data_IF_519387759324
#
_entry.id   IF_519387759324
#
_cell.length_a   1.000
_cell.length_b   1.000
_cell.length_c   1.000
_cell.angle_alpha   90.00
_cell.angle_beta   90.00
_cell.angle_gamma   90.00
#
_symmetry.space_group_name_H-M   'P 1'
#
loop_
_entity.id
_entity.type
_entity.pdbx_description
1 polymer ?
#
# COMPACT_ATOMS: atom_id res chain seq x y z
N UNK A 1 -23.81 -5.64 39.68
CA UNK A 1 -24.41 -4.50 39.10
C UNK A 1 -23.58 -3.39 38.17
N UNK A 2 -22.29 -3.63 38.89
CA UNK A 2 -21.09 -2.89 37.81
C UNK A 2 -20.94 -3.26 36.58
N UNK A 3 -21.07 -4.23 35.74
CA UNK A 3 -20.46 -4.80 34.38
C UNK A 3 -21.76 -4.42 33.81
N UNK A 4 -22.99 -4.21 33.91
CA UNK A 4 -24.12 -3.10 33.01
C UNK A 4 -23.81 -1.99 32.84
N UNK A 5 -23.22 -0.88 34.01
CA UNK A 5 -23.10 0.72 33.97
C UNK A 5 -21.95 0.65 32.52
N UNK A 6 -21.28 -0.45 32.12
CA UNK A 6 -19.73 -0.14 31.50
C UNK A 6 -20.31 -0.69 30.17
N UNK A 7 -21.03 -1.08 29.86
CA UNK A 7 -21.68 -1.53 28.35
C UNK A 7 -22.53 -0.51 27.96
N UNK A 8 -23.24 0.52 28.83
CA UNK A 8 -24.19 1.33 28.29
C UNK A 8 -23.25 2.33 27.66
N UNK A 9 -22.17 2.57 28.07
CA UNK A 9 -21.36 3.82 27.30
C UNK A 9 -20.30 3.85 25.75
N UNK A 10 -20.44 2.02 25.59
CA UNK A 10 -19.69 1.87 24.31
C UNK A 10 -20.80 2.05 23.25
N UNK A 11 -20.15 2.43 22.32
CA UNK A 11 -21.17 2.49 21.02
C UNK A 11 -21.51 1.15 20.04
N UNK A 12 -22.55 0.87 19.86
CA UNK A 12 -22.88 -0.02 18.93
C UNK A 12 -21.79 -0.90 18.39
N UNK A 13 -20.90 0.41 17.44
CA UNK A 13 -20.36 -0.25 16.78
C UNK A 13 -18.94 -1.24 17.21
N UNK A 14 -18.55 -0.77 18.78
CA UNK A 14 -17.74 -1.32 19.79
C UNK A 14 -18.02 -2.60 20.69
N UNK A 15 -19.09 -2.83 20.55
CA UNK A 15 -20.04 -4.25 20.71
C UNK A 15 -19.98 -4.91 19.49
N UNK A 16 -20.40 -4.97 17.97
CA UNK A 16 -20.11 -6.15 17.19
C UNK A 16 -18.67 -7.04 17.33
N UNK A 17 -19.07 -8.05 16.91
CA UNK A 17 -17.83 -9.22 16.58
C UNK A 17 -17.30 -8.43 15.53
N UNK A 18 -15.57 -8.25 15.61
CA UNK A 18 -14.51 -7.84 14.32
C UNK A 18 -14.87 -8.46 13.07
N UNK A 19 -15.32 -9.86 12.99
CA UNK A 19 -16.21 -10.69 12.00
C UNK A 19 -16.86 -9.99 11.26
N UNK A 20 -17.82 -9.17 11.53
CA UNK A 20 -19.39 -8.76 11.12
C UNK A 20 -18.47 -7.43 10.72
N UNK A 21 -18.22 -6.86 11.05
CA UNK A 21 -17.32 -5.47 10.75
C UNK A 21 -16.76 -5.78 9.39
N UNK A 22 -15.57 -7.04 9.67
CA UNK A 22 -14.93 -7.28 8.12
C UNK A 22 -15.70 -7.54 6.95
N UNK A 23 -17.35 -8.56 7.40
CA UNK A 23 -18.15 -8.88 6.15
C UNK A 23 -18.89 -8.11 5.81
N UNK A 24 -18.97 -6.70 6.64
CA UNK A 24 -19.91 -5.62 6.12
C UNK A 24 -18.72 -5.12 4.78
N UNK A 25 -17.58 -4.88 5.46
CA UNK A 25 -16.54 -4.06 3.99
C UNK A 25 -16.26 -4.91 3.08
N UNK A 26 -16.09 -6.02 3.05
CA UNK A 26 -16.33 -6.64 2.04
C UNK A 26 -17.87 -7.23 1.50
N UNK A 27 -18.77 -7.03 1.52
CA UNK A 27 -20.17 -6.72 1.07
C UNK A 27 -20.11 -4.99 0.69
N UNK A 28 -19.58 -4.40 1.53
CA UNK A 28 -20.14 -2.94 1.07
C UNK A 28 -19.06 -2.63 -0.01
N UNK A 29 -17.56 -3.73 -0.52
CA UNK A 29 -17.16 -3.51 -1.24
C UNK A 29 -17.29 -4.19 -2.57
N UNK A 30 -17.77 -5.32 -2.60
CA UNK A 30 -18.20 -5.90 -3.63
C UNK A 30 -19.43 -5.35 -4.62
N UNK A 31 -20.37 -4.46 -3.56
CA UNK A 31 -21.28 -3.94 -4.14
C UNK A 31 -20.88 -2.68 -5.39
N UNK A 32 -19.97 -1.66 -4.22
CA UNK A 32 -19.22 -0.31 -4.66
C UNK A 32 -18.49 -1.16 -5.93
N UNK A 33 -18.17 -2.07 -6.38
CA UNK A 33 -17.11 -2.36 -7.41
C UNK A 33 -17.98 -3.39 -8.45
N UNK A 34 -19.24 -3.57 -7.89
CA UNK A 34 -19.61 -4.52 -8.87
C UNK A 34 -20.04 -4.47 -10.30
N UNK A 35 -19.67 -3.25 -10.57
CA UNK A 35 -19.63 -3.01 -12.34
C UNK A 35 -18.79 -3.41 -12.72
N UNK A 36 -17.39 -3.72 -12.16
CA UNK A 36 -16.13 -4.15 -12.73
C UNK A 36 -15.90 -5.55 -12.81
N UNK A 37 -17.11 -6.26 -12.14
CA UNK A 37 -16.28 -7.77 -11.49
C UNK A 37 -16.65 -8.57 -13.07
N UNK A 38 -17.68 -8.34 -13.75
CA UNK A 38 -17.75 -8.65 -14.87
C UNK A 38 -16.96 -8.00 -16.34
N UNK A 39 -15.89 -7.30 -16.04
CA UNK A 39 -14.77 -6.59 -16.65
C UNK A 39 -14.25 -7.76 -18.06
N UNK A 40 -14.02 -7.18 -18.73
CA UNK A 40 -12.57 -7.89 -19.81
C UNK A 40 -11.52 -7.34 -19.16
N UNK A 41 -10.32 -8.46 -19.78
CA UNK A 41 -8.97 -7.88 -19.70
C UNK A 41 -8.75 -6.92 -20.19
N UNK A 42 -7.80 -6.00 -20.13
CA UNK A 42 -7.54 -4.73 -20.78
C UNK A 42 -6.52 -3.67 -20.71
N UNK A 43 -5.51 -3.29 -21.22
CA UNK A 43 -4.29 -3.07 -21.54
C UNK A 43 -3.47 -3.77 -21.15
N UNK A 44 -2.68 -3.05 -20.11
CA UNK A 44 -1.56 -3.91 -19.43
C UNK A 44 -1.87 -5.51 -18.53
N UNK A 45 -3.34 -5.85 -18.41
CA UNK A 45 -3.94 -7.34 -18.36
C UNK A 45 -3.81 -8.28 -19.82
N UNK A 46 -3.23 -7.55 -21.09
CA UNK A 46 -3.29 -8.30 -22.02
C UNK A 46 -1.81 -9.05 -22.05
N UNK A 47 -0.89 -8.37 -21.26
CA UNK A 47 0.46 -8.58 -21.71
C UNK A 47 0.78 -9.36 -20.52
N UNK A 48 0.65 -9.15 -19.17
CA UNK A 48 0.90 -9.21 -17.52
C UNK A 48 -0.16 -10.96 -17.29
N UNK A 49 -1.11 -10.74 -18.25
CA UNK A 49 -2.16 -12.25 -17.84
C UNK A 49 -2.32 -13.27 -18.95
N UNK A 50 -2.72 -12.67 -20.13
CA UNK A 50 -3.23 -13.06 -21.59
C UNK A 50 -2.30 -13.62 -22.34
N UNK A 51 -1.27 -12.91 -22.23
CA UNK A 51 -0.17 -13.41 -22.90
C UNK A 51 1.40 -13.60 -22.63
N UNK A 52 1.14 -13.57 -20.92
CA UNK A 52 2.25 -14.07 -20.20
C UNK A 52 2.63 -15.80 -20.11
N UNK A 53 3.42 -16.32 -20.61
CA UNK A 53 3.60 -17.82 -20.43
C UNK A 53 4.45 -18.05 -19.28
N UNK A 54 5.05 -17.12 -18.80
CA UNK A 54 5.68 -17.35 -17.25
C UNK A 54 4.43 -17.64 -15.90
N UNK A 55 3.43 -16.78 -15.83
CA UNK A 55 2.15 -17.60 -15.18
C UNK A 55 1.28 -18.62 -14.65
N UNK A 56 1.75 -19.37 -16.40
CA UNK A 56 1.14 -20.09 -16.66
C UNK A 56 1.30 -22.03 -15.91
N UNK A 57 2.37 -21.73 -15.17
CA UNK A 57 2.86 -22.76 -14.59
C UNK A 57 3.43 -22.45 -12.99
N UNK A 58 2.95 -22.97 -12.07
CA UNK A 58 3.58 -22.76 -10.69
C UNK A 58 5.06 -23.32 -10.56
N UNK A 59 5.62 -23.77 -11.40
CA UNK A 59 7.15 -24.21 -11.70
C UNK A 59 7.54 -23.37 -11.94
N UNK A 60 7.17 -22.10 -12.60
CA UNK A 60 7.98 -21.05 -12.63
C UNK A 60 8.46 -19.73 -11.63
N UNK A 61 7.68 -20.04 -10.48
CA UNK A 61 7.70 -19.38 -9.26
C UNK A 61 9.31 -18.68 -8.91
N UNK A 62 10.37 -19.56 -9.11
CA UNK A 62 11.51 -18.98 -9.07
C UNK A 62 12.03 -18.27 -9.89
N UNK A 63 11.80 -17.79 -11.27
CA UNK A 63 12.13 -16.90 -12.46
C UNK A 63 11.50 -16.06 -12.13
N UNK A 64 10.29 -15.89 -11.20
CA UNK A 64 9.98 -14.25 -11.03
C UNK A 64 10.51 -13.87 -10.27
N UNK A 65 11.84 -14.02 -9.65
CA UNK A 65 12.52 -13.33 -8.86
C UNK A 65 13.50 -13.03 -9.69
N UNK A 66 13.70 -13.32 -10.69
CA UNK A 66 14.96 -13.17 -11.84
C UNK A 66 14.45 -12.35 -13.27
N UNK A 67 13.52 -12.30 -13.28
CA UNK A 67 12.54 -11.70 -14.33
C UNK A 67 11.58 -10.71 -14.21
N UNK A 68 11.62 -9.91 -15.55
CA UNK A 68 10.77 -8.70 -15.58
C UNK A 68 9.25 -9.23 -15.47
N UNK A 69 8.76 -8.49 -14.80
CA UNK A 69 6.98 -8.67 -14.91
C UNK A 69 6.38 -9.02 -16.53
N UNK A 70 6.81 -8.82 -17.51
CA UNK A 70 6.31 -8.47 -18.98
C UNK A 70 7.15 -9.53 -19.76
N UNK A 71 8.45 -10.31 -19.08
CA UNK A 71 9.34 -11.02 -19.72
C UNK A 71 8.43 -12.25 -20.39
N UNK A 72 7.64 -13.08 -20.12
CA UNK A 72 6.48 -14.34 -20.27
C UNK A 72 6.06 -13.89 -21.38
N UNK A 73 5.60 -12.40 -21.73
CA UNK A 73 4.81 -12.25 -22.97
C UNK A 73 5.91 -11.73 -24.26
N UNK A 74 7.59 -11.89 -23.73
CA UNK A 74 8.33 -11.66 -24.68
C UNK A 74 8.16 -10.01 -25.22
N UNK A 75 7.97 -8.74 -24.36
CA UNK A 75 8.03 -7.82 -23.93
C UNK A 75 8.82 -7.37 -23.76
N UNK A 76 10.30 -6.13 -23.74
CA UNK A 76 10.74 -5.38 -23.16
C UNK A 76 10.23 -4.28 -23.60
N UNK A 77 9.31 -3.67 -22.14
CA UNK A 77 8.45 -3.35 -21.45
C UNK A 77 8.89 -2.37 -20.74
N UNK A 78 10.11 -2.28 -20.06
CA UNK A 78 10.64 -1.79 -19.38
C UNK A 78 11.24 -3.03 -17.86
N UNK A 79 11.87 -2.10 -17.18
CA UNK A 79 12.52 -2.18 -15.76
C UNK A 79 11.48 -2.89 -14.60
N UNK A 80 10.96 -3.64 -14.47
CA UNK A 80 9.54 -3.89 -13.83
C UNK A 80 9.55 -5.11 -12.65
N UNK A 81 10.01 -5.60 -11.45
CA UNK A 81 10.29 -6.40 -10.98
C UNK A 81 9.42 -6.15 -9.83
N UNK A 82 8.61 -7.47 -9.67
CA UNK A 82 6.99 -7.94 -8.36
C UNK A 82 6.38 -9.22 -8.90
N UNK A 83 7.69 -9.82 -8.28
CA UNK A 83 7.15 -10.97 -8.03
C UNK A 83 6.03 -11.54 -7.22
N UNK A 84 5.82 -10.68 -6.05
CA UNK A 84 4.30 -11.41 -5.79
C UNK A 84 3.43 -10.92 -6.34
N UNK A 85 3.12 -9.90 -7.09
CA UNK A 85 1.90 -10.10 -8.36
C UNK A 85 2.04 -11.26 -9.03
N UNK A 86 3.61 -11.41 -10.01
CA UNK A 86 3.28 -12.63 -10.69
C UNK A 86 2.95 -13.94 -10.36
N UNK A 87 3.19 -14.40 -8.52
CA UNK A 87 2.63 -15.63 -8.37
C UNK A 87 1.38 -15.42 -7.95
N UNK A 88 0.90 -14.17 -7.59
CA UNK A 88 -1.13 -14.08 -7.07
C UNK A 88 -1.63 -14.07 -8.92
N UNK A 89 -0.83 -13.71 -10.04
CA UNK A 89 -1.35 -14.27 -10.89
C UNK A 89 -1.53 -15.53 -11.63
N UNK A 90 -0.04 -16.24 -11.70
CA UNK A 90 0.04 -17.51 -11.85
C UNK A 90 -0.80 -18.39 -10.50
N UNK A 91 -1.04 -18.23 -9.55
CA UNK A 91 -2.21 -19.10 -8.54
C UNK A 91 -3.51 -18.68 -8.72
N UNK A 92 -3.90 -17.79 -9.08
CA UNK A 92 -5.17 -17.38 -10.25
C UNK A 92 -5.51 -17.77 -11.49
N UNK A 93 -4.13 -17.88 -12.15
CA UNK A 93 -4.35 -18.85 -13.43
C UNK A 93 -4.57 -20.13 -13.62
N UNK A 94 -3.73 -20.76 -12.00
CA UNK A 94 -3.58 -22.34 -12.05
C UNK A 94 -5.32 -22.92 -11.34
N UNK A 95 -5.67 -21.59 -10.74
CA UNK A 95 -7.31 -22.29 -10.36
C UNK A 95 -8.16 -21.76 -10.93
N UNK A 96 -8.32 -21.26 -11.67
CA UNK A 96 -9.52 -20.28 -12.26
C UNK A 96 -9.03 -20.11 -14.34
N UNK A 97 -7.68 -20.28 -14.48
CA UNK A 97 -7.53 -19.69 -16.25
C UNK A 97 -7.51 -18.59 -16.01
N UNK A 98 -8.27 -18.33 -16.82
CA UNK A 98 -8.29 -17.09 -17.51
C UNK A 98 -9.99 -16.46 -17.14
N UNK A 99 -10.64 -16.44 -16.33
CA UNK A 99 -12.07 -15.97 -15.76
C UNK A 99 -11.64 -15.21 -15.11
N UNK A 100 -12.32 -13.99 -15.67
CA UNK A 100 -11.88 -12.49 -15.51
C UNK A 100 -12.60 -11.92 -14.23
N UNK A 101 -13.47 -12.65 -14.05
CA UNK A 101 -14.57 -12.42 -12.58
C UNK A 101 -13.84 -12.53 -11.43
N UNK A 102 -12.85 -13.58 -11.50
CA UNK A 102 -11.77 -13.87 -10.15
C UNK A 102 -11.07 -12.83 -10.10
N UNK A 103 -9.86 -12.25 -11.50
CA UNK A 103 -9.27 -11.65 -11.00
C UNK A 103 -9.42 -10.36 -10.98
N UNK A 104 -10.94 -9.95 -11.16
CA UNK A 104 -11.49 -8.58 -10.71
C UNK A 104 -11.72 -8.60 -9.06
N UNK A 105 -12.01 -9.86 -8.87
CA UNK A 105 -12.74 -10.05 -7.29
C UNK A 105 -11.82 -10.00 -6.40
N UNK A 106 -10.48 -10.37 -6.54
CA UNK A 106 -9.10 -10.79 -6.08
C UNK A 106 -8.63 -9.04 -5.49
N UNK A 107 -8.53 -8.17 -6.25
CA UNK A 107 -8.34 -6.88 -5.72
C UNK A 107 -9.22 -5.88 -5.01
N UNK A 108 -10.44 -6.51 -5.53
CA UNK A 108 -11.89 -5.33 -4.83
C UNK A 108 -11.77 -6.30 -3.41
N UNK A 109 -11.91 -7.87 -3.22
CA UNK A 109 -11.64 -8.02 -1.45
C UNK A 109 -10.55 -7.59 -1.33
N UNK A 110 -9.05 -7.47 -1.34
CA UNK A 110 -8.06 -7.19 -0.67
C UNK A 110 -8.09 -5.50 -0.36
N UNK A 111 -8.58 -4.67 -1.34
CA UNK A 111 -9.68 -3.25 -0.73
C UNK A 111 -10.25 -3.93 0.04
N UNK A 112 -11.02 -3.76 0.38
CA UNK A 112 -12.00 -4.14 1.66
C UNK A 112 -11.32 -4.77 2.82
N UNK A 113 -10.18 -5.53 2.97
CA UNK A 113 -9.83 -6.23 4.01
C UNK A 113 -8.87 -4.81 4.58
N UNK A 114 -8.18 -3.84 3.18
CA UNK A 114 -7.24 -3.15 3.50
C UNK A 114 -8.19 -1.77 4.31
N UNK A 115 -9.59 -1.38 3.96
CA UNK A 115 -10.49 -0.04 4.13
C UNK A 115 -10.76 -0.89 5.74
N UNK A 116 -11.15 -2.53 6.12
CA UNK A 116 -10.65 -2.54 7.36
C UNK A 116 -9.81 -2.37 8.05
N UNK A 117 -8.84 -2.82 7.80
CA UNK A 117 -7.23 -2.36 8.41
C UNK A 117 -6.82 -1.44 8.95
N UNK A 118 -7.37 -0.12 7.71
CA UNK A 118 -7.79 1.40 7.93
C UNK A 118 -8.63 1.27 9.31
N UNK A 119 -9.38 1.12 9.43
CA UNK A 119 -10.47 1.10 10.86
C UNK A 119 -10.22 0.58 11.45
N UNK A 120 -9.23 -0.49 11.77
CA UNK A 120 -8.69 -0.93 13.04
C UNK A 120 -7.71 -0.08 13.52
N UNK A 121 -6.96 0.45 12.22
CA UNK A 121 -5.52 1.61 12.85
C UNK A 121 -6.19 2.93 13.10
N UNK A 122 -7.29 3.45 12.76
CA UNK A 122 -7.92 4.77 13.42
C UNK A 122 -8.33 4.50 14.63
N UNK A 123 -8.83 3.39 15.33
CA UNK A 123 -9.36 2.35 16.51
C UNK A 123 -8.24 2.40 18.04
N UNK A 124 -7.04 2.15 17.25
CA UNK A 124 -5.74 1.82 18.11
C UNK A 124 -5.11 3.87 18.44
N UNK A 125 -5.89 4.91 17.24
CA UNK A 125 -5.25 6.14 17.47
C UNK A 125 -6.23 6.83 18.57
N UNK A 126 -7.31 5.99 19.10
CA UNK A 126 -8.45 6.49 20.65
C UNK A 126 -8.96 7.47 19.67
N UNK A 127 -9.39 7.52 18.12
CA UNK A 127 -10.49 8.45 17.63
C UNK A 127 -12.16 7.33 17.58
N UNK A 128 -13.35 7.78 17.86
CA UNK A 128 -14.40 7.43 18.41
C UNK A 128 -14.64 6.40 17.14
N UNK A 129 -15.41 5.46 17.32
CA UNK A 129 -16.02 3.98 16.60
C UNK A 129 -16.34 4.61 15.25
N UNK A 130 -16.93 5.67 15.26
CA UNK A 130 -18.23 5.99 14.29
C UNK A 130 -17.20 7.10 13.10
N UNK A 131 -16.47 7.52 13.94
CA UNK A 131 -15.36 8.29 12.83
C UNK A 131 -14.13 7.55 12.42
N UNK A 132 -14.23 6.26 13.25
CA UNK A 132 -12.88 5.32 12.82
C UNK A 132 -13.91 4.59 11.10
N UNK A 133 -14.89 4.24 11.45
CA UNK A 133 -15.84 3.26 10.34
C UNK A 133 -16.42 4.45 9.59
N UNK A 134 -16.58 5.84 9.40
CA UNK A 134 -16.60 6.56 8.46
C UNK A 134 -15.35 7.10 7.46
N UNK A 135 -14.18 7.09 8.12
CA UNK A 135 -12.86 7.19 7.70
C UNK A 135 -12.51 6.24 6.93
N UNK A 136 -12.77 4.91 7.04
CA UNK A 136 -12.76 3.68 6.01
C UNK A 136 -13.18 3.12 5.36
N UNK A 137 -14.66 3.57 5.27
CA UNK A 137 -15.58 3.79 4.26
C UNK A 137 -15.53 4.75 3.22
N UNK A 138 -14.83 5.75 4.12
CA UNK A 138 -14.70 7.31 2.81
C UNK A 138 -13.21 6.13 2.04
N UNK A 139 -12.33 5.69 2.53
CA UNK A 139 -11.23 5.05 2.12
C UNK A 139 -11.65 4.22 1.06
N UNK A 140 -12.29 3.53 1.53
CA UNK A 140 -13.46 1.91 0.49
C UNK A 140 -14.01 2.91 -0.85
N UNK A 141 -14.97 3.40 -0.61
CA UNK A 141 -15.53 4.20 -1.50
C UNK A 141 -15.04 4.83 -2.24
N UNK A 142 -13.90 6.05 -1.88
CA UNK A 142 -13.80 6.94 -2.72
C UNK A 142 -13.25 7.08 -3.77
N UNK A 143 -13.65 7.36 -5.15
CA UNK A 143 -13.40 7.09 -6.68
C UNK A 143 -12.28 7.07 -7.08
N UNK A 144 -11.61 8.15 -6.13
CA UNK A 144 -9.55 7.66 -6.82
C UNK A 144 -9.45 6.29 -6.49
N UNK A 145 -9.76 5.23 -5.54
CA UNK A 145 -9.11 4.00 -5.59
C UNK A 145 -9.47 3.36 -6.58
N UNK A 146 -10.47 3.77 -7.66
CA UNK A 146 -11.11 2.83 -8.79
C UNK A 146 -10.09 2.45 -9.73
N UNK A 147 -8.74 3.75 -10.19
CA UNK A 147 -7.96 3.21 -10.87
C UNK A 147 -7.20 1.72 -9.80
N UNK A 148 -6.75 1.81 -8.92
CA UNK A 148 -5.91 0.63 -8.19
C UNK A 148 -6.81 -0.87 -7.84
N UNK A 149 -7.82 -0.50 -7.75
CA UNK A 149 -9.07 -1.41 -7.31
C UNK A 149 -9.53 -2.36 -8.87
N UNK A 150 -10.19 -1.41 -9.67
CA UNK A 150 -10.99 -1.88 -10.69
C UNK A 150 -10.31 -2.43 -12.00
N UNK A 151 -8.95 -2.26 -12.15
CA UNK A 151 -7.92 -2.35 -13.03
C UNK A 151 -7.50 -3.44 -12.54
N UNK A 152 -7.09 -4.98 -13.31
CA UNK A 152 -6.58 -6.25 -13.06
C UNK A 152 -5.32 -5.88 -12.82
N UNK A 153 -4.78 -5.49 -13.40
CA UNK A 153 -2.85 -4.91 -13.42
C UNK A 153 -2.72 -3.71 -11.89
N UNK A 154 -3.58 -3.10 -11.89
CA UNK A 154 -3.54 -2.32 -10.50
C UNK A 154 -2.93 -3.49 -9.35
N UNK A 155 -3.21 -5.07 -9.04
CA UNK A 155 -3.30 -5.99 -8.43
C UNK A 155 -1.96 -5.16 -7.38
N UNK A 156 -1.31 -5.01 -7.65
CA UNK A 156 0.38 -4.70 -6.83
C UNK A 156 -0.18 -3.69 -5.58
N UNK A 157 -1.09 -2.39 -6.21
CA UNK A 157 -1.15 -1.77 -4.96
C UNK A 157 -2.25 -2.29 -3.94
N UNK A 158 -3.13 -2.60 -3.94
CA UNK A 158 -3.89 -3.30 -2.67
C UNK A 158 -3.68 -4.63 -2.27
N UNK A 159 -2.69 -5.39 -2.83
CA UNK A 159 -2.10 -6.44 -2.32
C UNK A 159 -0.59 -6.06 -1.20
N UNK A 160 0.16 -5.05 -2.12
CA UNK A 160 1.01 -4.55 -1.33
C UNK A 160 0.90 -3.77 -0.02
N UNK A 161 -0.40 -2.86 -0.41
CA UNK A 161 -0.94 -2.52 1.50
C UNK A 161 -1.61 -3.22 1.92
N UNK A 162 -2.03 -4.58 1.91
CA UNK A 162 -2.90 -5.39 2.65
C UNK A 162 -1.40 -6.06 3.47
N UNK A 163 -0.14 -6.56 2.57
CA UNK A 163 0.62 -6.70 3.49
C UNK A 163 1.07 -5.78 4.63
N UNK A 164 1.44 -4.80 3.70
CA UNK A 164 2.29 -3.68 5.28
C UNK A 164 1.15 -3.16 6.00
N UNK A 165 -0.44 -2.91 6.40
CA UNK A 165 -0.99 -2.80 6.91
C UNK A 165 -0.95 -4.31 7.95
N UNK A 166 -1.40 -5.25 7.33
CA UNK A 166 -1.03 -6.74 7.84
C UNK A 166 0.10 -6.57 8.93
N UNK A 167 1.11 -6.32 8.16
CA UNK A 167 2.38 -5.86 9.34
C UNK A 167 2.26 -4.78 10.51
N UNK A 168 1.94 -3.63 9.80
CA UNK A 168 1.52 -2.68 10.94
C UNK A 168 0.91 -2.98 12.22
N UNK A 169 -0.11 -3.85 11.97
CA UNK A 169 -1.42 -4.53 12.47
C UNK A 169 -1.11 -5.36 13.76
N UNK A 170 -0.31 -6.50 12.93
CA UNK A 170 1.10 -7.69 13.67
C UNK A 170 2.14 -7.22 14.81
N UNK A 171 2.30 -6.19 13.84
CA UNK A 171 3.79 -5.19 14.69
C UNK A 171 3.26 -4.85 16.00
N UNK A 172 2.30 -4.29 15.89
CA UNK A 172 1.45 -3.52 16.67
C UNK A 172 0.31 -4.16 17.58
N UNK A 173 0.42 -5.25 17.36
CA UNK A 173 -0.33 -6.59 19.22
C UNK A 173 0.19 -6.53 20.26
N UNK A 174 -0.90 -7.52 20.63
CA UNK A 174 -0.19 -7.69 22.21
C UNK A 174 1.00 -7.79 23.06
N UNK A 175 1.51 -7.21 23.39
CA UNK A 175 2.46 -7.11 24.63
C UNK A 175 2.90 -7.98 25.40
N UNK A 176 1.45 -8.75 25.98
CA UNK A 176 1.46 -9.63 27.21
C UNK A 176 1.90 -11.44 26.25
N UNK A 177 2.66 -11.58 25.50
CA UNK A 177 3.15 -13.51 24.71
C UNK A 177 4.31 -13.17 25.21
N UNK A 178 4.77 -14.54 25.65
CA UNK A 178 5.64 -15.65 25.71
C UNK A 178 7.25 -15.10 24.71
N UNK A 179 7.96 -15.11 25.09
CA UNK A 179 9.08 -14.42 24.21
C UNK A 179 9.34 -14.88 23.28
N UNK A 180 8.85 -16.49 22.58
CA UNK A 180 8.59 -16.95 21.52
C UNK A 180 7.52 -16.62 20.71
N UNK A 181 6.63 -16.49 20.85
CA UNK A 181 5.55 -15.97 20.24
C UNK A 181 5.78 -14.51 19.91
N UNK A 182 6.33 -13.85 20.83
CA UNK A 182 6.64 -12.30 20.11
C UNK A 182 7.58 -12.12 19.35
N UNK A 183 8.67 -13.03 19.40
CA UNK A 183 9.92 -12.89 18.19
C UNK A 183 8.97 -13.75 16.97
N UNK A 184 8.13 -14.56 16.73
CA UNK A 184 7.46 -15.10 15.65
C UNK A 184 6.54 -13.74 15.28
N UNK A 185 5.70 -13.20 16.02
CA UNK A 185 4.78 -11.97 15.41
C UNK A 185 5.76 -11.23 15.16
N UNK A 186 7.19 -10.67 15.73
CA UNK A 186 7.94 -10.16 14.85
C UNK A 186 8.34 -10.16 13.28
N UNK A 187 8.80 -11.85 13.37
CA UNK A 187 9.54 -11.94 12.08
C UNK A 187 7.97 -11.90 11.29
N UNK A 188 7.05 -12.79 11.66
CA UNK A 188 5.85 -12.50 10.22
C UNK A 188 5.69 -11.25 10.06
N UNK A 189 5.84 -9.81 11.03
CA UNK A 189 5.90 -8.12 10.64
C UNK A 189 6.27 -7.99 9.71
N UNK A 190 7.60 -8.61 9.90
CA UNK A 190 9.08 -8.45 9.03
C UNK A 190 9.26 -9.30 7.51
N UNK A 191 8.99 -10.42 7.42
CA UNK A 191 8.14 -10.96 6.04
C UNK A 191 7.51 -10.21 5.71
N UNK A 192 5.86 -9.49 6.04
CA UNK A 192 5.13 -9.24 5.77
C UNK A 192 5.52 -7.82 5.30
N UNK A 193 6.21 -7.05 5.68
CA UNK A 193 6.91 -6.07 4.98
C UNK A 193 7.76 -6.18 3.75
N UNK A 194 8.71 -7.36 3.90
CA UNK A 194 9.35 -8.23 2.58
C UNK A 194 8.22 -8.21 1.64
N UNK A 195 7.31 -8.80 1.66
CA UNK A 195 6.15 -9.06 0.24
C UNK A 195 5.51 -8.21 -0.06
N UNK A 196 5.10 -6.94 0.75
CA UNK A 196 4.80 -5.55 0.58
C UNK A 196 5.95 -4.60 -0.71
N UNK A 197 7.10 -5.00 -0.27
CA UNK A 197 8.77 -4.37 -1.28
C UNK A 197 8.50 -5.08 -2.61
N UNK A 198 8.22 -6.66 -2.53
CA UNK A 198 7.98 -7.54 -3.54
C UNK A 198 6.97 -7.63 -4.41
N UNK A 199 5.85 -6.75 -3.87
CA UNK A 199 4.64 -5.89 -4.66
C UNK A 199 4.66 -4.98 -5.88
N UNK A 200 5.29 -4.38 -5.33
CA UNK A 200 5.85 -3.08 -6.10
C UNK A 200 7.17 -2.01 -5.48
N UNK A 201 7.53 -1.50 -6.13
CA UNK A 201 8.31 -0.28 -5.78
C UNK A 201 8.61 0.45 -4.70
N UNK A 202 7.10 1.26 -4.77
CA UNK A 202 6.57 2.40 -3.84
C UNK A 202 6.41 2.13 -2.92
N UNK A 203 5.81 0.74 -2.37
CA UNK A 203 6.07 0.28 -0.89
C UNK A 203 7.07 0.10 0.25
N UNK A 204 8.60 0.52 -0.46
CA UNK A 204 9.45 0.87 0.40
C UNK A 204 9.42 1.81 1.42
N UNK A 205 8.72 3.15 0.66
CA UNK A 205 8.70 4.03 1.86
C UNK A 205 7.51 4.13 2.71
N UNK A 206 6.40 2.82 2.40
CA UNK A 206 5.50 2.41 3.50
C UNK A 206 6.28 1.85 4.60
N UNK A 207 6.96 0.71 3.92
CA UNK A 207 7.75 0.17 4.98
C UNK A 207 8.94 1.24 6.52
N UNK A 208 9.53 2.24 5.28
CA UNK A 208 10.14 3.18 6.17
C UNK A 208 9.13 3.98 7.08
N UNK A 209 8.31 4.20 6.60
CA UNK A 209 7.30 5.16 7.37
C UNK A 209 6.70 4.25 8.52
N UNK A 210 6.42 2.74 8.32
CA UNK A 210 6.12 2.03 9.32
C UNK A 210 6.91 2.14 11.02
N UNK A 211 8.67 1.85 10.40
CA UNK A 211 9.38 1.66 11.20
C UNK A 211 9.23 3.04 11.93
N UNK A 212 9.02 4.73 11.43
CA UNK A 212 9.24 5.45 12.24
C UNK A 212 7.89 5.99 12.90
N UNK A 213 6.61 5.26 13.09
CA UNK A 213 5.46 4.89 13.09
C UNK A 213 4.95 4.62 14.43
N UNK A 214 5.92 3.52 14.50
CA UNK A 214 5.33 2.74 15.54
C UNK A 214 5.27 2.82 16.93
N UNK A 215 6.32 3.75 17.12
CA UNK A 215 7.12 3.53 18.71
C UNK A 215 6.69 4.79 19.65
N UNK A 216 5.92 5.05 20.73
CA UNK A 216 5.39 5.57 21.33
C UNK A 216 6.62 6.64 22.11
N UNK A 217 7.90 6.49 22.15
CA UNK A 217 8.88 7.24 22.90
C UNK A 217 10.19 7.14 22.25
N UNK A 218 10.38 8.26 21.08
CA UNK A 218 11.71 8.24 20.61
C UNK A 218 12.94 7.89 21.57
N UNK A 219 12.99 8.59 22.68
CA UNK A 219 14.05 9.27 23.60
C UNK A 219 14.10 8.38 24.84
N UNK A 220 13.13 7.58 24.81
CA UNK A 220 13.45 6.54 26.08
C UNK A 220 13.82 5.25 25.56
N UNK A 221 15.28 5.07 25.77
CA UNK A 221 16.42 3.94 25.56
C UNK A 221 16.43 2.62 26.07
N UNK A 222 15.40 3.01 27.67
CA UNK A 222 15.02 2.25 28.87
C UNK A 222 13.73 1.07 28.03
N UNK A 223 12.81 1.69 27.20
CA UNK A 223 12.14 0.92 26.92
C UNK A 223 12.36 -0.47 25.87
N UNK A 224 12.09 -2.21 26.50
CA UNK A 224 12.32 -3.49 26.01
C UNK A 224 11.92 -3.20 24.20
N UNK A 225 11.59 -2.55 23.71
CA UNK A 225 11.05 -2.36 22.15
C UNK A 225 11.83 -1.43 21.71
N UNK A 226 13.23 -0.53 22.44
CA UNK A 226 13.63 -0.09 21.83
C UNK A 226 14.72 -0.76 20.86
N UNK A 227 15.38 -1.55 20.91
CA UNK A 227 16.03 -2.48 19.87
C UNK A 227 15.75 -3.10 18.59
N UNK A 228 13.91 -3.31 18.90
CA UNK A 228 13.21 -4.23 18.31
C UNK A 228 12.97 -2.84 17.01
N UNK A 229 12.70 -1.69 17.37
CA UNK A 229 12.24 -0.61 16.67
C UNK A 229 13.58 -0.59 15.22
N UNK A 230 14.94 -0.40 15.97
CA UNK A 230 15.92 0.07 15.03
C UNK A 230 16.04 -1.24 14.52
N UNK A 231 15.79 -2.66 14.87
CA UNK A 231 15.68 -3.85 14.25
C UNK A 231 14.88 -3.72 12.84
N UNK A 232 13.59 -3.16 13.02
CA UNK A 232 13.15 -3.03 11.95
C UNK A 232 13.19 -2.06 10.58
N UNK A 233 13.68 -0.60 11.62
CA UNK A 233 14.10 0.15 10.47
C UNK A 233 15.22 0.22 9.96
N UNK A 234 16.02 -0.31 10.34
CA UNK A 234 17.51 -1.29 10.07
C UNK A 234 17.25 -1.74 8.94
N UNK A 235 16.51 -2.95 9.38
CA UNK A 235 15.78 -4.10 8.07
C UNK A 235 14.75 -3.70 7.14
N UNK A 236 14.48 -2.50 7.09
CA UNK A 236 13.56 -1.82 6.24
C UNK A 236 14.77 -1.15 5.30
N UNK A 237 15.67 -0.39 6.09
CA UNK A 237 16.45 0.62 5.28
C UNK A 237 17.49 -0.50 4.54
N UNK A 238 18.15 -1.39 4.99
CA UNK A 238 18.73 -2.57 4.95
C UNK A 238 17.89 -3.18 3.44
N UNK A 239 16.95 -3.82 3.58
CA UNK A 239 16.15 -4.32 2.56
C UNK A 239 15.81 -3.27 1.51
N UNK A 240 15.45 -2.06 2.07
CA UNK A 240 14.98 -0.91 0.65
C UNK A 240 15.90 -0.90 -0.25
N UNK A 241 17.48 -0.63 0.54
CA UNK A 241 18.57 -0.09 -0.17
C UNK A 241 19.46 -1.60 -0.98
N UNK A 242 18.94 -2.59 -0.71
CA UNK A 242 19.40 -3.98 -1.05
C UNK A 242 18.26 -4.22 -2.36
N UNK A 243 16.80 -4.00 -2.27
CA UNK A 243 15.95 -3.72 -3.30
C UNK A 243 16.49 -2.81 -4.39
N UNK A 244 16.95 -1.69 -4.24
CA UNK A 244 16.81 -0.32 -4.82
C UNK A 244 18.49 -0.50 -5.72
N UNK A 245 19.39 -1.62 -5.16
CA UNK A 245 20.85 -1.67 -6.09
C UNK A 245 20.71 -2.89 -6.45
N UNK A 246 19.67 -3.53 -6.28
CA UNK A 246 19.13 -4.61 -7.05
C UNK A 246 18.37 -4.68 -8.38
N UNK A 247 17.38 -3.55 -8.17
CA UNK A 247 17.21 -2.86 -9.39
C UNK A 247 18.06 -1.87 -10.32
N UNK A 248 19.28 -1.94 -10.10
CA UNK A 248 19.94 -0.48 -10.30
C UNK A 248 21.43 -1.62 -11.11
N UNK A 249 21.35 -2.77 -11.13
CA UNK A 249 22.29 -3.82 -11.34
C UNK A 249 21.73 -5.27 -11.71
N UNK A 250 21.26 -6.15 -11.10
CA UNK A 250 20.59 -7.50 -11.33
C UNK A 250 19.64 -7.53 -12.18
N UNK A 251 18.61 -6.73 -11.28
CA UNK A 251 17.05 -6.88 -11.95
C UNK A 251 17.41 -5.51 -12.62
N UNK A 252 18.07 -4.87 -13.61
CA UNK A 252 17.96 -3.98 -14.09
C UNK A 252 17.86 -4.39 -15.49
N UNK A 253 16.54 -4.90 -16.05
CA UNK A 253 15.94 -5.10 -17.22
C UNK A 253 16.35 -4.62 -18.55
N UNK A 254 17.03 -3.64 -18.29
CA UNK A 254 17.03 -2.40 -19.63
C UNK A 254 18.69 -1.83 -19.90
N UNK A 255 18.75 -1.68 -21.07
CA UNK A 255 19.99 -0.98 -21.46
C UNK A 255 20.69 0.10 -21.06
N UNK A 256 20.50 0.51 -19.79
CA UNK A 256 21.25 1.76 -18.84
C UNK A 256 20.91 1.86 -17.60
N UNK A 257 21.49 2.99 -16.69
CA UNK A 257 20.98 2.76 -14.91
C UNK A 257 19.73 3.33 -14.47
N UNK A 258 18.88 2.09 -14.51
CA UNK A 258 17.25 2.43 -14.40
C UNK A 258 16.64 3.45 -14.80
N UNK A 259 17.08 4.46 -15.46
CA UNK A 259 16.53 5.98 -16.11
C UNK A 259 15.58 5.37 -17.03
N UNK A 260 14.31 5.31 -17.53
CA UNK A 260 13.34 4.88 -18.45
C UNK A 260 14.25 5.24 -19.73
N UNK A 261 14.66 3.72 -20.60
CA UNK A 261 14.45 3.80 -21.81
C UNK A 261 13.94 4.48 -23.01
N UNK A 262 12.83 5.12 -22.56
CA UNK A 262 12.25 5.51 -23.66
C UNK A 262 12.62 7.34 -23.01
N UNK A 263 13.36 7.87 -24.02
CA UNK A 263 13.57 9.25 -24.29
C UNK A 263 11.97 9.72 -23.96
N UNK A 264 11.76 10.11 -22.93
CA UNK A 264 10.59 11.85 -22.56
C UNK A 264 11.19 12.56 -22.06
N UNK A 265 10.36 13.88 -22.68
CA UNK A 265 10.71 15.40 -21.88
C UNK A 265 11.42 15.03 -20.38
N UNK A 266 10.77 14.07 -19.94
CA UNK A 266 10.91 13.94 -18.21
C UNK A 266 12.44 13.57 -18.45
N UNK A 267 12.43 12.24 -19.33
CA UNK A 267 13.81 11.73 -18.91
C UNK A 267 15.27 12.65 -19.38
N UNK A 268 14.62 13.21 -20.24
CA UNK A 268 16.29 14.27 -20.72
C UNK A 268 16.15 15.41 -19.46
N UNK A 269 15.41 15.98 -19.31
CA UNK A 269 14.86 17.21 -18.65
C UNK A 269 14.96 16.88 -17.06
N UNK A 270 15.51 16.91 -15.59
CA UNK A 270 14.99 16.79 -14.66
C UNK A 270 14.97 17.39 -13.79
N UNK A 271 15.04 19.22 -14.48
CA UNK A 271 14.37 20.35 -14.08
C UNK A 271 12.75 20.36 -14.20
N UNK A 272 12.43 19.87 -15.30
CA UNK A 272 10.97 19.39 -15.79
C UNK A 272 10.28 18.48 -15.14
N UNK A 273 11.06 17.15 -14.58
CA UNK A 273 10.47 16.62 -14.09
C UNK A 273 10.21 16.71 -12.74
N UNK A 274 11.37 17.48 -12.17
CA UNK A 274 10.94 18.13 -10.72
C UNK A 274 10.20 19.30 -10.45
N UNK A 275 9.91 20.32 -11.71
CA UNK A 275 9.07 21.13 -11.49
C UNK A 275 7.33 20.51 -11.71
N UNK A 276 7.35 19.58 -12.93
CA UNK A 276 6.16 19.03 -12.94
C UNK A 276 5.43 17.93 -11.75
N UNK A 277 6.77 17.50 -11.08
CA UNK A 277 5.43 16.54 -10.38
C UNK A 277 5.66 16.97 -9.27
N UNK A 278 6.36 17.90 -8.42
CA UNK A 278 5.69 19.13 -7.47
C UNK A 278 4.44 19.51 -7.76
N UNK A 279 4.25 20.40 -9.12
CA UNK A 279 3.01 20.76 -9.46
C UNK A 279 1.92 19.84 -9.40
N UNK A 280 1.97 18.70 -9.81
CA UNK A 280 1.06 17.31 -9.98
C UNK A 280 0.39 17.29 -8.38
N UNK A 281 1.62 16.89 -7.38
CA UNK A 281 0.82 16.87 -5.78
C UNK A 281 -0.31 17.70 -5.85
N UNK A 282 -0.66 18.95 -6.26
CA UNK A 282 -2.03 19.89 -6.30
C UNK A 282 -2.73 19.10 -6.61
N UNK A 283 -2.77 18.93 -7.77
CA UNK A 283 -4.14 18.09 -8.77
C UNK A 283 -4.32 16.58 -7.76
N UNK A 284 -3.13 15.88 -7.30
CA UNK A 284 -3.71 14.49 -6.56
C UNK A 284 -4.62 15.40 -5.01
N UNK A 285 -3.94 16.08 -4.53
CA UNK A 285 -4.89 17.07 -3.72
C UNK A 285 -6.33 17.06 -3.43
N UNK A 286 -6.39 17.85 -4.85
CA UNK A 286 -8.02 18.20 -5.20
C UNK A 286 -8.65 16.97 -5.80
N UNK A 287 -7.67 15.77 -6.00
CA UNK A 287 -8.58 14.60 -6.71
C UNK A 287 -9.49 13.91 -5.21
N UNK A 288 -8.49 13.88 -4.30
CA UNK A 288 -8.82 13.88 -2.88
C UNK A 288 -10.08 14.21 -2.48
N UNK A 289 -10.32 15.46 -2.64
CA UNK A 289 -11.49 16.47 -2.07
C UNK A 289 -12.47 16.31 -3.50
N UNK A 290 -12.61 16.54 -4.24
CA UNK A 290 -13.48 16.80 -5.79
C UNK A 290 -12.49 15.54 -6.84
N UNK A 291 -12.80 14.04 -6.68
CA UNK A 291 -12.59 13.13 -7.60
C UNK A 291 -13.13 13.79 -9.25
N UNK A 292 -13.21 14.61 -9.54
CA UNK A 292 -13.82 15.19 -10.65
C UNK A 292 -12.98 14.39 -11.99
N UNK A 293 -13.24 14.57 -13.07
CA UNK A 293 -12.67 13.91 -14.20
C UNK A 293 -11.68 12.89 -14.11
N UNK A 294 -12.20 11.39 -13.57
CA UNK A 294 -11.01 10.28 -13.19
C UNK A 294 -10.95 9.71 -14.93
N UNK A 295 -9.78 10.10 -15.36
CA UNK A 295 -9.40 9.31 -16.34
C UNK A 295 -8.05 7.80 -16.23
N UNK A 296 -8.52 7.22 -17.08
CA UNK A 296 -7.16 6.04 -16.96
C UNK A 296 -5.76 6.54 -17.36
N UNK A 297 -5.90 7.27 -17.89
CA UNK A 297 -4.15 7.96 -18.46
C UNK A 297 -4.87 9.55 -18.25
N UNK A 298 -4.33 10.49 -17.17
CA UNK A 298 -4.71 11.33 -17.32
C UNK A 298 -3.74 12.43 -18.20
N UNK A 299 -3.64 13.12 -19.11
CA UNK A 299 -2.51 13.94 -19.97
C UNK A 299 -1.94 15.01 -18.39
N UNK A 300 -0.58 14.52 -18.39
CA UNK A 300 0.07 15.23 -17.82
C UNK A 300 0.19 16.46 -18.25
N UNK A 301 0.11 17.73 -17.30
CA UNK A 301 0.22 19.30 -17.90
C UNK A 301 2.07 19.48 -17.42
N UNK A 302 2.74 19.49 -18.59
CA UNK A 302 4.58 19.79 -18.12
C UNK A 302 4.29 20.91 -17.99
N UNK A 303 5.46 21.05 -16.15
CA UNK A 303 5.61 22.47 -15.73
C UNK A 303 7.10 22.99 -16.44
N UNK A 304 7.20 23.85 -16.51
CA UNK A 304 8.75 24.47 -16.64
C UNK A 304 9.44 25.01 -15.29
N UNK A 305 8.37 25.52 -14.78
CA UNK A 305 8.71 26.03 -13.67
C UNK A 305 8.09 25.74 -12.09
N UNK A 306 8.71 25.53 -11.23
CA UNK A 306 7.92 25.33 -9.89
C UNK A 306 7.08 26.96 -9.05
N UNK A 307 7.50 27.73 -9.75
CA UNK A 307 6.70 28.81 -9.19
C UNK A 307 5.28 29.23 -10.25
N UNK A 308 5.04 28.09 -10.41
CA UNK A 308 3.78 28.27 -11.04
C UNK A 308 2.26 28.10 -9.60
N UNK A 309 1.41 29.15 -10.01
CA UNK A 309 0.27 28.92 -9.07
C UNK A 309 0.16 26.97 -8.15
N UNK A 310 0.00 26.40 -9.43
CA UNK A 310 0.24 24.93 -9.00
C UNK A 310 1.65 24.10 -8.67
N UNK A 311 2.61 24.54 -8.60
CA UNK A 311 3.98 24.38 -8.39
C UNK A 311 4.06 25.08 -6.88
N UNK A 312 3.64 25.92 -6.32
CA UNK A 312 3.53 26.26 -4.85
C UNK A 312 3.29 25.99 -3.93
N UNK A 313 1.17 25.79 -4.52
CA UNK A 313 0.33 24.54 -3.95
C UNK A 313 0.91 23.40 -3.81
N UNK A 314 1.40 22.61 -4.81
CA UNK A 314 2.27 21.25 -4.45
C UNK A 314 3.06 21.44 -3.46
N UNK A 315 4.35 22.28 -3.25
CA UNK A 315 5.16 22.69 -2.62
C UNK A 315 4.64 23.46 -1.30
N UNK A 316 3.52 23.97 -0.41
CA UNK A 316 2.84 24.57 0.32
C UNK A 316 1.86 22.80 1.03
N UNK A 317 1.63 22.27 -0.10
CA UNK A 317 1.22 20.53 0.23
C UNK A 317 2.18 19.58 0.70
N UNK A 318 3.28 19.81 0.18
CA UNK A 318 4.31 18.85 0.88
C UNK A 318 4.86 19.62 2.02
N UNK A 319 5.56 20.53 2.19
CA UNK A 319 5.87 21.37 3.75
C UNK A 319 4.47 21.40 4.50
N UNK A 320 3.34 21.37 4.45
CA UNK A 320 2.52 20.93 5.15
C UNK A 320 2.19 19.80 5.69
N UNK A 321 2.66 18.77 4.86
CA UNK A 321 2.55 17.11 5.32
C UNK A 321 3.85 16.87 6.39
N UNK A 322 4.59 17.47 5.60
CA UNK A 322 6.35 17.45 6.64
C UNK A 322 5.76 18.22 7.93
N UNK A 323 5.70 19.32 8.19
CA UNK A 323 5.57 20.03 9.06
C UNK A 323 4.49 19.85 10.21
N UNK A 324 3.50 19.06 9.37
CA UNK A 324 2.36 18.47 10.47
C UNK A 324 3.09 17.01 10.91
N UNK A 325 3.96 16.49 10.09
CA UNK A 325 4.61 14.86 10.42
C UNK A 325 5.16 15.34 11.70
N UNK A 326 6.18 16.47 11.51
CA UNK A 326 6.92 16.73 12.81
C UNK A 326 6.47 17.12 13.76
N UNK A 327 5.78 18.24 13.59
CA UNK A 327 4.53 18.47 14.77
C UNK A 327 3.98 17.76 15.53
N UNK A 328 3.38 16.49 14.93
CA UNK A 328 2.94 15.26 15.41
C UNK A 328 3.75 14.67 16.16
N UNK A 329 4.65 14.40 15.70
CA UNK A 329 6.04 13.69 16.28
C UNK A 329 6.74 14.36 17.52
N UNK A 330 6.47 16.00 17.72
CA UNK A 330 6.68 16.33 19.21
C UNK A 330 5.90 16.69 19.61
N UNK A 331 4.49 17.20 19.50
CA UNK A 331 3.74 17.27 20.18
C UNK A 331 2.46 16.92 20.95
N UNK A 332 2.93 14.82 20.67
CA UNK A 332 2.06 13.98 21.48
C UNK A 332 2.16 12.76 20.56
N UNK A 333 2.70 11.70 21.43
CA UNK A 333 2.97 10.76 20.21
C UNK A 333 1.59 10.01 19.77
N UNK A 334 1.32 9.86 18.53
CA UNK A 334 0.26 9.39 17.75
C UNK A 334 0.51 7.66 18.50
N UNK A 335 -0.31 7.24 19.68
CA UNK A 335 0.08 5.70 19.80
C UNK A 335 -0.79 4.87 19.24
N UNK A 336 0.28 3.80 18.16
CA UNK A 336 -0.22 2.90 17.43
C UNK A 336 -0.09 1.41 18.43
N UNK A 337 1.06 1.91 19.14
CA UNK A 337 1.31 0.48 20.26
C UNK A 337 0.90 0.49 21.91
N UNK A 338 0.13 1.69 22.11
CA UNK A 338 -0.74 1.44 23.42
C UNK A 338 -1.79 0.92 23.40
N UNK A 339 -1.98 -0.22 24.29
CA UNK A 339 -3.16 -1.09 24.76
C UNK A 339 -4.39 -0.26 24.45
N UNK A 340 -5.02 -0.85 23.63
CA UNK A 340 -6.39 -1.29 23.68
C UNK A 340 -6.82 -1.29 25.24
N UNK A 341 -7.13 -0.75 26.61
CA UNK A 341 -7.37 -0.85 27.41
C UNK A 341 -8.57 -1.27 27.36
N UNK A 342 -9.18 -2.57 28.04
CA UNK A 342 -10.12 -3.84 27.56
C UNK A 342 -11.57 -3.22 28.03
#
# INVERSE_FOLDING_TARGET
>A
MSKNKKNKSRSFIDRLPKKYILLSFIIIGVIAYSSVLNGEFIFDDEILILRNESIRSLGNIPKFFSDSITSGAFIDSGNFYRPIQMIAYSVLYSLFRTDSFIFHLLPVVLHSFNAFFVFLLIKRLKISSLAALVAALLFLLHPVQTQAVAYISGLADPLGLFFLLSSLLILSGEKSLSPIKKNLQYALGLFLILLAFLTKESFVVGGLLLAIYTFKDWKDKTHPEFQIRWLTILFSVILGGAYLLARATILNFTKGFGLATVETTYTQNIWLRVSTFISVIWDYFLLLVFPKDLYYEKPLTIFSTIFSLRGLFGLATIVSLLTGTILGFTKKTIQFLSPALG
#
